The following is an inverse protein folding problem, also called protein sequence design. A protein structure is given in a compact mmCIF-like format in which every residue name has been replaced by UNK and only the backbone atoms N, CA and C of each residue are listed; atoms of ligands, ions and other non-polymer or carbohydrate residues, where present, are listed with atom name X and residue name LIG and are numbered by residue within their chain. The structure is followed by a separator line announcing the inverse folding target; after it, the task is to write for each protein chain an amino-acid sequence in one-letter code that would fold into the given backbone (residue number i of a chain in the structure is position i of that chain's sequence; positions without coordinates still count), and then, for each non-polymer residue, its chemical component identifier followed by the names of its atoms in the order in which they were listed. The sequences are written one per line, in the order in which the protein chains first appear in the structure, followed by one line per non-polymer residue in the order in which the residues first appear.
data_IF_646468416781
#
_entry.id   IF_646468416781
#
_cell.length_a   1.000
_cell.length_b   1.000
_cell.length_c   1.000
_cell.angle_alpha   90.00
_cell.angle_beta   90.00
_cell.angle_gamma   90.00
#
_symmetry.space_group_name_H-M   'P 1'
#
loop_
_entity.id
_entity.type
_entity.pdbx_description
1 polymer ?
#
# COMPACT_ATOMS: atom_id res chain seq x y z
N UNK A 1 1.99 -9.49 -8.43
CA UNK A 1 3.31 -10.24 -9.41
C UNK A 1 4.49 -10.53 -8.36
N UNK A 2 4.52 -9.59 -7.46
CA UNK A 2 6.04 -9.82 -6.49
C UNK A 2 6.07 -10.82 -6.15
N UNK A 3 5.12 -11.33 -5.66
CA UNK A 3 5.41 -12.97 -5.20
C UNK A 3 5.55 -13.71 -6.19
N UNK A 4 5.27 -14.07 -7.33
CA UNK A 4 5.40 -15.12 -7.94
C UNK A 4 6.71 -14.70 -8.75
N UNK A 5 7.15 -13.48 -9.25
CA UNK A 5 8.98 -13.06 -9.16
C UNK A 5 9.91 -13.52 -8.38
N UNK A 6 9.14 -13.40 -7.32
CA UNK A 6 10.30 -13.58 -5.78
C UNK A 6 10.20 -15.04 -4.91
N UNK A 7 9.17 -15.95 -5.76
CA UNK A 7 8.55 -17.10 -5.32
C UNK A 7 9.84 -17.90 -5.42
N UNK A 8 10.51 -18.73 -4.46
CA UNK A 8 11.58 -19.86 -4.55
C UNK A 8 11.29 -20.80 -5.35
N UNK A 9 9.79 -22.06 -5.77
CA UNK A 9 9.63 -22.33 -6.63
C UNK A 9 9.52 -21.89 -7.79
N UNK A 10 10.14 -20.64 -8.25
CA UNK A 10 9.56 -20.01 -9.43
C UNK A 10 10.45 -20.71 -10.74
N UNK A 11 11.70 -20.97 -10.27
CA UNK A 11 12.80 -21.72 -11.48
C UNK A 11 12.43 -23.19 -11.70
N UNK A 12 12.06 -23.76 -10.67
CA UNK A 12 11.71 -25.52 -10.52
C UNK A 12 10.58 -25.56 -11.64
N UNK A 13 9.14 -24.82 -11.38
CA UNK A 13 8.05 -24.73 -11.90
C UNK A 13 8.76 -24.28 -13.50
N UNK A 14 9.84 -23.72 -13.86
CA UNK A 14 9.79 -23.12 -15.27
C UNK A 14 11.18 -24.43 -15.76
N UNK A 15 11.48 -25.54 -14.64
CA UNK A 15 12.94 -26.05 -15.45
C UNK A 15 13.04 -26.76 -16.27
N UNK A 16 11.36 -27.59 -16.74
CA UNK A 16 10.84 -28.17 -18.51
C UNK A 16 11.53 -27.04 -19.50
N UNK A 17 11.04 -25.97 -19.40
CA UNK A 17 11.54 -24.96 -20.06
C UNK A 17 12.73 -24.66 -20.37
N UNK A 18 13.45 -24.09 -18.91
CA UNK A 18 14.71 -23.81 -18.78
C UNK A 18 15.81 -24.35 -19.57
N UNK A 19 15.14 -26.31 -19.43
CA UNK A 19 16.20 -26.99 -19.16
C UNK A 19 17.55 -26.87 -18.62
N UNK A 20 19.09 -26.57 -19.19
CA UNK A 20 20.21 -26.42 -18.64
C UNK A 20 20.20 -25.05 -19.00
N UNK A 21 19.57 -24.12 -19.44
CA UNK A 21 20.11 -22.56 -19.93
C UNK A 21 20.20 -21.89 -18.38
N UNK A 22 20.64 -20.60 -18.64
CA UNK A 22 20.23 -19.85 -17.85
C UNK A 22 19.07 -18.87 -17.44
N UNK A 23 18.45 -18.89 -16.40
CA UNK A 23 17.11 -18.29 -16.10
C UNK A 23 17.21 -16.55 -15.99
N UNK A 24 16.82 -15.51 -16.45
CA UNK A 24 17.02 -13.88 -16.10
C UNK A 24 15.78 -13.99 -15.77
N UNK A 25 15.66 -13.85 -14.35
CA UNK A 25 13.84 -13.23 -14.26
C UNK A 25 13.78 -11.92 -13.69
N UNK A 26 13.13 -11.13 -14.48
CA UNK A 26 12.65 -9.35 -14.29
C UNK A 26 11.41 -9.14 -14.02
N UNK A 27 11.10 -8.15 -13.26
CA UNK A 27 10.10 -7.36 -12.78
C UNK A 27 10.05 -5.98 -13.18
N UNK A 28 8.96 -5.49 -13.65
CA UNK A 28 8.65 -3.99 -13.80
C UNK A 28 7.39 -3.81 -13.26
N UNK A 29 6.46 -2.74 -12.95
CA UNK A 29 4.92 -1.95 -12.49
C UNK A 29 5.34 -1.14 -12.54
N UNK A 30 4.00 -0.96 -13.70
CA UNK A 30 3.84 0.68 -13.78
C UNK A 30 2.68 0.90 -12.61
N UNK A 31 2.91 2.45 -12.43
CA UNK A 31 2.33 3.18 -11.16
C UNK A 31 2.36 4.53 -11.84
N UNK A 32 0.36 4.26 -11.98
CA UNK A 32 0.07 5.58 -12.64
C UNK A 32 -0.09 6.98 -11.86
N UNK A 33 0.45 6.73 -10.42
CA UNK A 33 0.28 8.25 -9.76
C UNK A 33 1.82 8.28 -9.13
N UNK A 34 2.89 8.05 -10.03
CA UNK A 34 4.37 8.05 -9.48
C UNK A 34 4.89 8.72 -10.74
N UNK A 35 5.96 8.66 -10.63
CA UNK A 35 7.09 9.41 -11.40
C UNK A 35 6.88 9.08 -12.76
N UNK A 36 6.91 9.73 -13.89
CA UNK A 36 6.40 9.79 -15.44
C UNK A 36 7.85 8.43 -16.09
N UNK A 37 8.54 8.20 -15.42
CA UNK A 37 9.32 7.14 -15.52
C UNK A 37 9.08 5.64 -15.20
N UNK A 38 7.89 5.55 -14.23
CA UNK A 38 7.27 4.45 -13.28
C UNK A 38 6.21 4.39 -14.31
N UNK A 39 5.22 5.39 -15.70
CA UNK A 39 4.18 5.01 -16.31
C UNK A 39 4.49 5.25 -17.65
N UNK A 40 5.57 5.43 -17.78
CA UNK A 40 6.25 5.43 -19.22
C UNK A 40 6.67 4.25 -19.85
N UNK A 41 6.38 3.98 -21.74
CA UNK A 41 7.31 2.97 -21.83
C UNK A 41 8.80 2.95 -22.03
N UNK A 42 8.82 4.22 -22.01
CA UNK A 42 10.86 4.25 -21.54
C UNK A 42 10.92 3.68 -20.52
N UNK A 43 10.21 4.01 -19.56
CA UNK A 43 11.00 3.72 -18.24
C UNK A 43 10.54 2.14 -17.77
N UNK A 44 9.83 1.20 -18.82
CA UNK A 44 9.41 0.10 -18.62
C UNK A 44 10.80 -0.72 -19.33
N UNK A 45 11.20 -0.20 -20.62
CA UNK A 45 12.61 -0.56 -21.47
C UNK A 45 13.55 -0.16 -20.48
N UNK A 46 13.57 0.88 -20.28
CA UNK A 46 15.12 0.98 -19.26
C UNK A 46 15.04 0.05 -17.90
N UNK A 47 14.26 0.01 -17.20
CA UNK A 47 13.83 -1.40 -15.92
C UNK A 47 14.31 -2.82 -16.46
N UNK A 48 13.97 -2.89 -17.81
CA UNK A 48 13.74 -4.24 -18.61
C UNK A 48 15.69 -4.48 -18.73
N UNK A 49 16.32 -3.42 -19.34
CA UNK A 49 17.32 -3.24 -19.90
C UNK A 49 18.42 -3.62 -18.34
N UNK A 50 18.14 -2.59 -17.74
CA UNK A 50 19.06 -1.94 -16.57
C UNK A 50 19.08 -3.41 -15.37
N UNK A 51 17.49 -3.93 -15.25
CA UNK A 51 17.59 -5.22 -14.70
C UNK A 51 18.34 -6.49 -14.93
N UNK A 52 18.62 -6.39 -16.48
CA UNK A 52 19.04 -7.92 -17.10
C UNK A 52 20.48 -7.35 -16.93
N UNK A 53 20.90 -6.14 -17.35
CA UNK A 53 22.81 -6.08 -17.65
C UNK A 53 23.12 -5.96 -16.00
N UNK A 54 22.17 -5.55 -15.37
CA UNK A 54 22.59 -5.69 -13.80
C UNK A 54 23.27 -7.60 -13.51
N UNK A 55 22.08 -8.08 -14.01
CA UNK A 55 22.64 -9.67 -13.89
C UNK A 55 23.49 -10.52 -14.35
N UNK A 56 23.60 -9.82 -15.67
CA UNK A 56 24.50 -10.09 -16.74
C UNK A 56 25.23 -9.07 -17.67
N UNK A 57 26.37 -8.86 -16.60
CA UNK A 57 27.87 -7.60 -17.15
C UNK A 57 27.89 -8.01 -17.76
N UNK A 58 28.54 -9.57 -18.52
CA UNK A 58 29.16 -9.97 -19.51
C UNK A 58 28.39 -9.29 -21.24
N UNK A 59 26.98 -9.15 -21.14
CA UNK A 59 26.51 -8.36 -22.20
C UNK A 59 26.50 -7.06 -22.32
N UNK A 60 27.03 -6.32 -21.20
CA UNK A 60 27.10 -4.98 -21.49
C UNK A 60 28.23 -5.13 -22.63
N UNK A 61 29.72 -4.97 -22.86
CA UNK A 61 30.06 -5.32 -23.94
C UNK A 61 29.74 -5.59 -25.46
N UNK A 62 28.96 -6.19 -25.13
CA UNK A 62 27.92 -6.92 -26.33
C UNK A 62 26.79 -5.95 -27.06
N UNK A 63 26.17 -4.93 -26.15
CA UNK A 63 24.97 -4.10 -26.46
C UNK A 63 25.00 -3.05 -26.48
N UNK A 64 25.88 -2.41 -26.18
CA UNK A 64 26.28 -1.36 -25.96
C UNK A 64 28.13 -1.02 -26.04
N UNK A 65 27.51 -1.34 -27.70
CA UNK A 65 29.10 -0.92 -28.56
C UNK A 65 29.17 0.36 -29.18
N UNK A 66 28.58 1.41 -28.57
CA UNK A 66 29.19 2.61 -28.68
C UNK A 66 29.17 3.19 -27.19
N UNK A 67 30.36 4.00 -26.82
CA UNK A 67 31.42 4.06 -25.78
C UNK A 67 30.69 5.77 -25.52
N UNK A 68 30.33 6.59 -26.35
CA UNK A 68 30.03 7.93 -26.02
C UNK A 68 28.98 8.62 -24.54
N UNK A 69 28.48 6.85 -24.01
CA UNK A 69 27.74 6.81 -22.58
C UNK A 69 28.94 7.01 -21.93
N UNK A 70 30.09 6.35 -21.75
CA UNK A 70 31.23 6.50 -21.20
C UNK A 70 31.53 7.77 -20.76
N UNK A 71 32.09 8.64 -21.99
CA UNK A 71 32.14 10.07 -21.83
C UNK A 71 31.29 10.85 -21.20
N UNK A 72 30.08 10.72 -21.53
CA UNK A 72 29.04 11.87 -20.88
C UNK A 72 28.35 11.24 -19.78
N UNK A 73 28.64 9.77 -19.28
CA UNK A 73 28.43 9.46 -17.73
C UNK A 73 27.10 9.49 -17.66
N UNK A 74 26.66 10.09 -16.14
CA UNK A 74 25.15 10.57 -15.69
C UNK A 74 24.82 11.70 -16.60
N UNK A 75 25.35 12.35 -17.48
CA UNK A 75 24.66 13.32 -18.82
C UNK A 75 23.85 12.49 -19.63
N UNK A 76 24.28 11.53 -20.08
CA UNK A 76 23.74 10.55 -21.45
C UNK A 76 22.67 9.89 -20.96
N UNK A 77 21.47 10.27 -21.88
CA UNK A 77 20.16 9.75 -21.86
C UNK A 77 19.81 8.56 -23.19
N UNK A 78 19.80 7.98 -22.47
CA UNK A 78 18.82 6.65 -24.03
C UNK A 78 17.73 6.55 -24.19
N UNK A 79 17.83 6.77 -25.60
CA UNK A 79 16.45 7.15 -26.26
C UNK A 79 15.50 5.99 -26.19
N UNK A 80 14.13 6.10 -26.67
CA UNK A 80 13.10 4.89 -26.96
C UNK A 80 13.83 3.72 -27.36
N UNK A 81 14.70 4.60 -28.80
CA UNK A 81 14.79 3.89 -29.81
C UNK A 81 16.13 3.18 -29.44
N UNK A 82 17.52 3.93 -28.75
CA UNK A 82 18.83 2.83 -28.27
C UNK A 82 18.03 1.43 -27.38
N UNK A 83 17.05 1.78 -26.30
CA UNK A 83 16.77 0.60 -25.54
C UNK A 83 16.14 -0.50 -26.45
N UNK A 84 15.39 0.08 -27.34
CA UNK A 84 14.81 -1.18 -28.17
C UNK A 84 15.85 -1.85 -28.92
N UNK A 85 16.96 -1.04 -29.29
CA UNK A 85 17.81 -1.98 -30.02
C UNK A 85 18.87 -2.62 -28.94
N UNK A 86 19.30 -2.00 -28.17
CA UNK A 86 19.71 -2.79 -26.98
C UNK A 86 18.72 -4.08 -26.64
N UNK A 87 17.18 -4.08 -26.20
CA UNK A 87 16.81 -5.33 -26.58
C UNK A 87 16.92 -5.92 -27.11
N UNK A 88 17.08 -6.06 -28.30
CA UNK A 88 17.11 -6.49 -29.70
C UNK A 88 18.79 -7.26 -29.43
N UNK A 89 19.50 -6.76 -29.26
CA UNK A 89 21.03 -6.90 -28.90
C UNK A 89 20.68 -8.00 -27.89
N UNK A 90 20.44 -7.82 -27.02
CA UNK A 90 20.14 -8.90 -25.66
C UNK A 90 19.42 -10.14 -25.86
N UNK A 91 18.74 -10.01 -26.54
CA UNK A 91 18.02 -11.28 -27.44
C UNK A 91 18.72 -12.20 -28.37
N UNK A 92 19.35 -11.07 -29.33
CA UNK A 92 20.35 -12.37 -30.04
C UNK A 92 21.09 -12.54 -29.51
N UNK A 93 22.35 -12.25 -28.50
CA UNK A 93 23.32 -12.63 -27.77
C UNK A 93 22.59 -13.91 -26.93
N UNK A 94 21.46 -13.92 -26.56
CA UNK A 94 20.60 -14.96 -25.52
C UNK A 94 20.63 -16.37 -26.14
N UNK A 95 20.72 -16.18 -27.45
CA UNK A 95 20.99 -17.66 -27.99
C UNK A 95 22.18 -18.21 -27.77
N UNK A 96 23.47 -17.59 -28.08
CA UNK A 96 25.05 -17.85 -27.37
C UNK A 96 25.10 -18.12 -26.35
N UNK A 97 24.54 -17.69 -25.21
CA UNK A 97 24.86 -17.37 -23.65
C UNK A 97 24.26 -18.45 -23.19
N UNK A 98 23.59 -19.08 -24.11
CA UNK A 98 22.39 -20.13 -23.52
C UNK A 98 21.22 -19.44 -22.23
N UNK A 99 20.89 -18.14 -22.71
CA UNK A 99 19.90 -17.62 -21.65
C UNK A 99 18.54 -17.74 -22.30
N UNK A 100 17.81 -17.63 -20.87
CA UNK A 100 16.40 -17.65 -21.38
C UNK A 100 15.73 -16.56 -20.11
N UNK A 101 14.66 -15.92 -20.72
CA UNK A 101 13.84 -14.59 -19.90
C UNK A 101 12.62 -14.92 -19.13
N UNK A 102 12.77 -14.46 -18.13
CA UNK A 102 11.08 -14.62 -17.68
C UNK A 102 10.64 -13.01 -16.97
N UNK A 103 9.77 -12.50 -17.87
CA UNK A 103 9.00 -11.34 -17.56
C UNK A 103 8.15 -10.89 -16.99
N UNK A 104 8.35 -10.44 -15.73
CA UNK A 104 6.78 -9.94 -14.72
C UNK A 104 6.94 -8.52 -14.96
N UNK A 105 5.50 -8.29 -15.58
CA UNK A 105 4.98 -6.79 -15.87
C UNK A 105 3.68 -6.77 -15.05
N UNK A 106 3.71 -5.47 -14.20
CA UNK A 106 2.11 -5.48 -13.98
C UNK A 106 1.89 -3.80 -13.88
N UNK A 107 0.58 -4.06 -13.71
CA UNK A 107 -0.61 -2.56 -13.69
C UNK A 107 -0.13 -2.24 -15.25
N UNK A 108 -0.07 -3.07 -16.30
CA UNK A 108 0.13 -3.03 -18.11
C UNK A 108 -1.46 -1.97 -18.34
N UNK A 109 -2.62 -1.93 -17.79
CA UNK A 109 -3.42 -0.46 -18.00
C UNK A 109 -2.90 0.55 -17.53
N UNK A 110 -1.57 1.04 -16.13
CA UNK A 110 -1.56 1.89 -15.64
C UNK A 110 -0.77 2.87 -16.47
N UNK A 111 -0.63 2.42 -17.54
CA UNK A 111 0.62 3.10 -18.83
C UNK A 111 0.30 4.40 -19.02
N UNK A 112 0.71 5.45 -19.28
CA UNK A 112 0.61 6.73 -19.30
C UNK A 112 2.04 7.79 -20.33
N UNK A 113 1.76 8.04 -21.44
CA UNK A 113 3.33 8.55 -22.20
C UNK A 113 2.18 9.78 -22.72
N UNK A 114 1.47 10.60 -21.99
CA UNK A 114 0.95 12.06 -22.51
C UNK A 114 1.86 13.09 -22.70
N UNK A 115 3.42 13.11 -22.23
CA UNK A 115 3.74 14.02 -21.43
C UNK A 115 5.16 13.96 -22.64
N UNK A 116 5.23 12.70 -23.19
CA UNK A 116 6.60 12.77 -24.20
C UNK A 116 6.08 12.99 -25.74
N UNK A 117 4.08 13.05 -25.94
CA UNK A 117 3.81 13.61 -27.25
C UNK A 117 2.59 14.17 -26.64
N UNK A 118 2.74 15.79 -26.68
CA UNK A 118 1.58 16.82 -25.91
C UNK A 118 0.84 17.09 -26.98
N UNK A 119 0.44 16.39 -27.84
CA UNK A 119 -0.60 15.91 -28.80
C UNK A 119 -0.31 14.77 -29.38
N UNK A 120 -0.33 13.84 -29.06
CA UNK A 120 -1.30 12.00 -29.65
C UNK A 120 -1.84 11.44 -28.63
N UNK A 121 -2.99 10.91 -28.56
CA UNK A 121 -3.72 10.17 -27.75
C UNK A 121 -2.54 8.90 -27.29
N UNK A 122 -2.38 8.88 -26.54
CA UNK A 122 -1.85 7.50 -25.43
C UNK A 122 -2.39 5.95 -26.61
N UNK A 123 -1.94 5.33 -26.79
CA UNK A 123 -2.74 4.27 -27.43
C UNK A 123 -1.81 3.21 -27.13
N UNK A 124 -2.16 2.01 -26.01
CA UNK A 124 -1.61 1.10 -25.57
C UNK A 124 -1.70 -0.07 -26.68
N UNK A 125 -1.60 0.48 -27.69
CA UNK A 125 -1.17 -0.41 -29.10
C UNK A 125 0.45 -0.06 -29.44
N UNK A 126 0.84 0.89 -28.88
CA UNK A 126 2.29 0.93 -28.61
C UNK A 126 2.49 0.12 -27.58
N UNK A 127 2.47 -0.31 -26.69
CA UNK A 127 2.74 -1.40 -25.59
C UNK A 127 2.62 -2.74 -26.27
N UNK A 128 1.55 -2.94 -26.99
CA UNK A 128 1.40 -4.01 -27.82
C UNK A 128 2.50 -4.48 -28.97
N UNK A 129 2.64 -2.92 -29.83
CA UNK A 129 3.88 -3.06 -30.39
C UNK A 129 5.21 -3.14 -29.72
N UNK A 130 5.21 -2.87 -29.12
CA UNK A 130 6.76 -3.00 -28.26
C UNK A 130 6.78 -4.60 -27.59
N UNK A 131 5.86 -5.14 -27.42
CA UNK A 131 6.04 -6.32 -26.52
C UNK A 131 6.01 -7.47 -28.68
N UNK A 132 6.01 -6.73 -29.31
CA UNK A 132 6.28 -7.63 -30.41
C UNK A 132 7.46 -8.11 -30.12
N UNK A 133 8.72 -7.55 -30.29
CA UNK A 133 10.01 -7.75 -29.86
C UNK A 133 10.37 -9.32 -29.44
N UNK A 134 9.25 -9.73 -28.50
CA UNK A 134 9.33 -10.78 -27.65
C UNK A 134 8.69 -11.82 -28.25
N UNK A 135 7.75 -11.30 -29.46
CA UNK A 135 7.52 -11.88 -30.19
C UNK A 135 7.55 -13.30 -30.83
N UNK A 136 7.35 -14.69 -30.70
CA UNK A 136 8.21 -16.01 -31.40
C UNK A 136 9.64 -15.98 -30.53
N UNK A 137 10.03 -15.55 -29.61
CA UNK A 137 11.13 -15.58 -29.51
C UNK A 137 10.92 -17.19 -27.93
N UNK A 138 11.10 -18.49 -28.19
CA UNK A 138 10.79 -19.64 -27.19
C UNK A 138 12.16 -19.45 -26.12
N UNK A 139 12.74 -18.22 -25.94
CA UNK A 139 13.61 -18.21 -25.20
C UNK A 139 12.65 -17.27 -23.92
N UNK A 140 11.73 -16.20 -24.39
CA UNK A 140 11.13 -15.46 -23.79
C UNK A 140 10.05 -16.19 -23.50
N UNK A 141 9.66 -15.62 -21.99
CA UNK A 141 8.09 -15.83 -21.39
C UNK A 141 7.82 -14.65 -20.65
N UNK A 142 6.75 -13.88 -21.06
CA UNK A 142 6.50 -12.82 -20.45
C UNK A 142 4.72 -12.80 -19.57
N UNK A 143 5.03 -12.66 -18.50
CA UNK A 143 3.92 -12.82 -17.65
C UNK A 143 3.10 -11.18 -17.17
N UNK A 144 2.47 -10.78 -17.77
CA UNK A 144 1.51 -9.44 -17.84
C UNK A 144 -0.11 -9.44 -16.83
N UNK A 145 0.01 -8.72 -16.06
CA UNK A 145 -1.33 -8.27 -15.50
C UNK A 145 -1.54 -6.87 -15.80
N UNK A 146 -3.56 -6.81 -15.87
CA UNK A 146 -3.99 -5.56 -16.37
C UNK A 146 -4.96 -5.69 -16.12
N UNK A 147 -6.04 -4.99 -15.74
CA UNK A 147 -7.57 -4.54 -15.92
C UNK A 147 -7.93 -4.88 -16.92
N UNK A 148 -9.21 -5.44 -17.05
CA UNK A 148 -9.71 -6.14 -18.67
C UNK A 148 -10.40 -4.51 -19.54
N UNK A 149 -8.96 -4.30 -20.56
CA UNK A 149 -9.00 -3.41 -21.19
C UNK A 149 -9.56 -3.96 -22.59
N UNK A 150 -10.35 -3.32 -23.61
CA UNK A 150 -10.67 -3.69 -25.16
C UNK A 150 -9.38 -4.39 -25.89
N UNK A 151 -8.55 -3.76 -25.90
CA UNK A 151 -7.80 -4.17 -26.66
C UNK A 151 -6.56 -4.86 -26.31
N UNK A 152 -6.75 -5.07 -25.09
CA UNK A 152 -5.58 -5.93 -24.13
C UNK A 152 -6.87 -7.83 -24.34
N UNK A 153 -8.03 -7.42 -24.63
CA UNK A 153 -8.82 -8.84 -24.61
C UNK A 153 -8.65 -9.16 -26.22
N UNK A 154 -8.46 -8.05 -27.40
CA UNK A 154 -8.82 -8.02 -28.42
C UNK A 154 -7.34 -8.54 -28.76
N UNK A 155 -6.52 -8.47 -28.02
CA UNK A 155 -4.60 -8.96 -28.11
C UNK A 155 -4.47 -10.30 -28.28
N UNK A 156 -4.76 -10.27 -26.84
CA UNK A 156 -4.17 -11.39 -26.03
C UNK A 156 -5.50 -12.38 -25.47
N UNK A 157 -6.37 -12.01 -25.15
CA UNK A 157 -7.93 -12.62 -25.48
C UNK A 157 -8.21 -14.02 -26.37
N UNK A 158 -7.16 -14.32 -27.20
CA UNK A 158 -7.77 -15.28 -28.07
C UNK A 158 -6.92 -16.51 -27.99
N UNK A 159 -6.20 -16.36 -26.81
CA UNK A 159 -5.33 -17.91 -26.53
C UNK A 159 -5.96 -17.72 -24.71
N UNK A 160 -7.17 -18.38 -24.14
CA UNK A 160 -7.89 -18.98 -23.32
C UNK A 160 -6.82 -19.59 -22.42
N UNK A 161 -5.78 -20.39 -22.47
CA UNK A 161 -4.50 -20.81 -21.96
C UNK A 161 -3.29 -20.33 -21.79
N UNK A 162 -3.61 -19.12 -22.61
CA UNK A 162 -2.68 -17.58 -21.54
C UNK A 162 -2.85 -16.58 -21.06
N UNK A 163 -4.47 -16.99 -20.78
CA UNK A 163 -5.04 -15.62 -19.79
C UNK A 163 -5.51 -16.56 -18.69
N UNK A 164 -5.34 -15.44 -17.41
CA UNK A 164 -5.79 -16.10 -16.05
C UNK A 164 -6.85 -14.99 -15.29
N UNK A 165 -8.14 -15.44 -15.56
CA UNK A 165 -9.00 -14.11 -14.88
C UNK A 165 -9.28 -14.48 -13.58
N UNK A 166 -8.62 -14.04 -12.61
CA UNK A 166 -8.16 -13.59 -11.15
C UNK A 166 -9.07 -13.89 -10.13
N UNK A 167 -10.49 -12.99 -10.84
CA UNK A 167 -11.94 -13.11 -10.39
C UNK A 167 -12.57 -14.38 -11.09
N UNK A 168 -12.39 -15.40 -11.23
CA UNK A 168 -12.64 -16.19 -11.26
C UNK A 168 -12.18 -17.36 -10.12
N UNK A 169 -11.18 -17.15 -10.35
CA UNK A 169 -9.50 -18.22 -9.54
C UNK A 169 -10.57 -17.55 -7.55
N UNK A 170 -10.82 -16.46 -7.65
CA UNK A 170 -10.47 -16.56 -6.10
C UNK A 170 -12.21 -16.64 -5.11
N UNK A 171 -12.43 -17.23 -6.05
CA UNK A 171 -13.97 -17.86 -5.47
C UNK A 171 -13.61 -18.43 -4.13
N UNK A 172 -12.37 -19.91 -4.08
CA UNK A 172 -12.28 -20.63 -2.77
C UNK A 172 -11.97 -19.67 -1.79
N UNK A 173 -11.09 -19.00 -2.21
CA UNK A 173 -10.06 -17.81 -1.30
C UNK A 173 -11.34 -16.94 -0.36
N UNK A 174 -12.59 -16.22 -1.27
CA UNK A 174 -13.11 -15.66 -0.54
C UNK A 174 -14.21 -16.97 0.26
N UNK A 175 -14.61 -17.53 -0.40
CA UNK A 175 -15.15 -18.59 0.71
C UNK A 175 -15.02 -19.11 2.02
N UNK A 176 -13.73 -19.02 2.16
CA UNK A 176 -12.67 -19.40 3.33
C UNK A 176 -12.51 -18.24 4.14
N UNK A 177 -12.65 -16.96 3.63
CA UNK A 177 -12.17 -15.68 4.27
C UNK A 177 -13.29 -15.30 4.93
N UNK A 178 -14.67 -15.58 4.23
CA UNK A 178 -15.89 -15.35 4.70
C UNK A 178 -16.35 -16.18 5.73
N UNK A 179 -15.93 -17.40 5.69
CA UNK A 179 -16.36 -18.56 7.01
C UNK A 179 -15.55 -18.12 8.14
N UNK A 180 -14.68 -18.06 7.48
CA UNK A 180 -13.18 -17.53 8.85
C UNK A 180 -13.75 -16.65 9.57
N UNK A 181 -14.30 -15.40 8.78
CA UNK A 181 -14.59 -13.93 9.73
C UNK A 181 -15.93 -14.32 10.36
N UNK A 182 -17.38 -14.71 9.81
CA UNK A 182 -18.27 -15.10 10.51
C UNK A 182 -18.28 -15.88 12.03
N UNK A 183 -17.29 -17.11 11.28
CA UNK A 183 -17.37 -18.08 12.37
C UNK A 183 -16.53 -17.45 13.64
N UNK A 184 -15.63 -16.53 13.69
CA UNK A 184 -15.10 -15.68 14.82
C UNK A 184 -16.55 -15.10 15.53
N UNK A 185 -17.38 -15.16 15.47
CA UNK A 185 -18.44 -15.01 15.94
C UNK A 185 -19.18 -16.11 16.74
N UNK A 186 -19.66 -15.82 18.52
CA UNK A 186 -20.43 -17.18 18.89
C UNK A 186 -21.69 -17.32 17.88
N UNK A 187 -22.22 -16.41 17.56
CA UNK A 187 -23.50 -16.27 17.28
C UNK A 187 -23.76 -17.35 16.22
N UNK A 188 -22.74 -16.77 15.40
CA UNK A 188 -22.74 -17.67 13.74
C UNK A 188 -22.16 -19.21 13.88
N UNK A 189 -20.82 -19.63 14.83
CA UNK A 189 -20.85 -20.81 15.20
C UNK A 189 -21.55 -21.79 15.25
N UNK A 190 -22.40 -21.46 16.19
CA UNK A 190 -24.06 -22.30 16.63
C UNK A 190 -24.39 -22.61 15.52
N UNK A 191 -24.58 -21.89 14.36
CA UNK A 191 -25.36 -21.22 13.46
C UNK A 191 -24.79 -22.58 11.92
N UNK A 192 -23.55 -22.12 11.91
CA UNK A 192 -22.66 -22.81 10.77
C UNK A 192 -22.96 -24.04 10.52
N UNK A 193 -23.44 -25.14 11.57
CA UNK A 193 -22.92 -26.79 12.14
C UNK A 193 -25.12 -26.96 11.36
N UNK A 194 -25.99 -26.03 11.61
CA UNK A 194 -27.45 -26.84 11.62
C UNK A 194 -28.18 -25.62 10.45
N UNK A 195 -27.77 -24.51 10.01
CA UNK A 195 -29.47 -23.55 9.59
C UNK A 195 -28.46 -23.41 8.27
N UNK A 196 -29.30 -23.61 7.07
CA UNK A 196 -29.24 -23.55 5.46
C UNK A 196 -29.21 -22.15 5.23
N UNK A 197 -29.76 -21.43 5.91
CA UNK A 197 -29.92 -19.75 5.96
C UNK A 197 -28.12 -19.24 6.23
N UNK A 198 -27.07 -19.94 6.70
CA UNK A 198 -25.91 -19.23 6.85
C UNK A 198 -25.31 -19.70 5.49
N UNK A 199 -25.50 -20.87 4.92
CA UNK A 199 -24.72 -21.38 3.91
C UNK A 199 -25.29 -20.51 2.61
N UNK A 200 -26.99 -20.35 2.39
CA UNK A 200 -27.07 -18.78 1.80
C UNK A 200 -26.99 -17.51 2.16
N UNK A 201 -26.79 -17.18 2.86
CA UNK A 201 -25.75 -15.69 2.98
C UNK A 201 -24.34 -15.42 2.42
N UNK A 202 -23.79 -16.91 2.91
CA UNK A 202 -22.13 -17.07 2.68
C UNK A 202 -22.06 -17.20 0.87
N UNK A 203 -22.97 -17.53 0.31
CA UNK A 203 -23.13 -18.28 -1.04
C UNK A 203 -23.41 -16.21 -1.87
N UNK A 204 -24.60 -15.87 -0.78
CA UNK A 204 -24.87 -14.45 -1.64
C UNK A 204 -23.81 -13.42 -1.66
N UNK A 205 -23.05 -13.45 -0.26
CA UNK A 205 -21.50 -12.53 -0.07
C UNK A 205 -20.36 -13.13 -1.47
N UNK A 206 -20.42 -14.38 -1.84
CA UNK A 206 -19.58 -15.03 -2.65
C UNK A 206 -19.90 -14.24 -3.66
N UNK A 207 -21.08 -14.53 -4.38
CA UNK A 207 -21.42 -13.75 -5.23
C UNK A 207 -21.45 -12.08 -5.89
N UNK A 208 -22.00 -11.62 -4.55
CA UNK A 208 -22.07 -10.33 -4.74
C UNK A 208 -19.83 -9.83 -4.77
N UNK A 209 -19.66 -10.11 -4.08
CA UNK A 209 -18.05 -9.77 -4.48
C UNK A 209 -17.79 -9.85 -5.76
N UNK A 210 -17.79 -10.33 -6.55
CA UNK A 210 -17.24 -10.96 -8.22
C UNK A 210 -16.14 -10.92 -8.07
N UNK A 211 -15.08 -11.56 -7.24
CA UNK A 211 -14.16 -11.82 -7.44
C UNK A 211 -13.29 -11.04 -6.18
N UNK A 212 -13.58 -9.94 -6.22
CA UNK A 212 -12.98 -8.77 -5.53
C UNK A 212 -12.73 -8.59 -3.89
N UNK A 213 -11.49 -9.13 -3.38
CA UNK A 213 -10.95 -9.41 -2.21
C UNK A 213 -11.75 -8.34 -1.26
N UNK A 214 -10.48 -6.70 -1.67
CA UNK A 214 -11.22 -5.54 -0.87
C UNK A 214 -12.86 -5.46 -0.84
N UNK A 215 -13.67 -5.71 -1.74
CA UNK A 215 -14.76 -5.55 -1.76
C UNK A 215 -15.74 -6.63 -0.34
N UNK A 216 -15.01 -7.98 -0.37
CA UNK A 216 -15.66 -8.87 0.44
C UNK A 216 -15.05 -8.66 1.70
N UNK A 217 -13.64 -8.11 2.31
CA UNK A 217 -13.38 -7.38 3.36
C UNK A 217 -14.03 -6.54 3.74
N UNK A 218 -14.41 -5.32 2.87
CA UNK A 218 -15.14 -3.95 3.21
C UNK A 218 -16.59 -4.90 3.56
N UNK A 219 -17.06 -5.37 3.13
CA UNK A 219 -18.81 -5.67 3.09
C UNK A 219 -18.54 -6.64 4.28
N UNK A 220 -18.09 -7.62 4.56
CA UNK A 220 -17.95 -8.41 5.68
C UNK A 220 -18.07 -7.61 6.93
N UNK A 221 -16.62 -6.73 6.96
CA UNK A 221 -16.77 -6.11 8.34
C UNK A 221 -18.06 -4.73 8.35
N UNK A 222 -18.74 -4.52 7.23
CA UNK A 222 -19.99 -3.61 7.71
C UNK A 222 -21.21 -4.24 7.64
N UNK A 223 -20.88 -5.77 7.29
CA UNK A 223 -22.17 -6.97 7.92
C UNK A 223 -22.18 -6.87 9.03
N UNK A 224 -21.17 -7.22 10.08
CA UNK A 224 -20.57 -7.43 11.23
C UNK A 224 -20.94 -6.56 12.19
N UNK A 225 -20.76 -5.17 11.79
CA UNK A 225 -20.59 -4.04 12.12
C UNK A 225 -22.04 -3.61 12.54
N UNK A 226 -22.38 -3.55 13.97
CA UNK A 226 -23.91 -3.61 14.50
C UNK A 226 -24.76 -4.82 14.90
N UNK A 227 -23.77 -5.93 14.76
CA UNK A 227 -24.64 -7.20 14.97
C UNK A 227 -25.10 -7.36 16.68
N UNK A 228 -26.53 -6.98 16.93
CA UNK A 228 -26.51 -7.26 18.59
C UNK A 228 -27.11 -8.76 18.43
N UNK A 229 -27.23 -9.04 19.99
CA UNK A 229 -27.95 -10.42 19.86
C UNK A 229 -29.04 -10.69 19.57
N UNK A 230 -29.99 -9.69 18.77
CA UNK A 230 -31.29 -10.06 18.26
C UNK A 230 -31.19 -10.15 16.51
N UNK A 231 -30.00 -10.14 16.09
CA UNK A 231 -29.99 -9.69 14.49
C UNK A 231 -30.86 -11.22 14.05
N UNK A 232 -31.17 -10.99 12.87
CA UNK A 232 -31.92 -12.43 12.27
C UNK A 232 -31.08 -12.56 10.87
N UNK A 233 -31.47 -13.65 10.61
CA UNK A 233 -30.28 -13.85 9.09
C UNK A 233 -31.05 -13.04 7.90
N UNK A 234 -32.74 -12.90 8.40
CA UNK A 234 -32.89 -12.15 7.35
C UNK A 234 -32.13 -10.67 7.62
N UNK A 235 -32.37 -10.16 8.55
CA UNK A 235 -32.04 -8.72 8.13
C UNK A 235 -30.21 -9.02 8.03
N UNK A 236 -29.38 -9.77 8.01
CA UNK A 236 -28.52 -9.94 7.38
C UNK A 236 -28.23 -10.23 5.85
N UNK A 237 -29.13 -10.67 5.69
CA UNK A 237 -29.59 -10.46 4.21
C UNK A 237 -29.57 -9.06 3.30
N UNK A 238 -30.79 -8.91 4.15
CA UNK A 238 -31.23 -7.29 3.69
C UNK A 238 -30.12 -6.19 3.75
N UNK A 239 -29.03 -6.67 4.85
CA UNK A 239 -28.07 -5.62 4.47
C UNK A 239 -26.88 -5.94 3.97
N UNK A 240 -27.08 -6.98 3.05
CA UNK A 240 -26.00 -7.48 2.44
C UNK A 240 -26.49 -6.60 0.66
N UNK A 241 -27.83 -6.91 1.00
CA UNK A 241 -28.52 -6.65 -0.68
C UNK A 241 -28.51 -4.51 -0.22
N UNK A 242 -28.39 -4.24 0.57
CA UNK A 242 -28.12 -2.82 0.49
C UNK A 242 -26.64 -2.37 0.22
N UNK A 243 -25.85 -3.21 0.31
CA UNK A 243 -24.21 -3.10 0.12
C UNK A 243 -24.41 -2.66 -1.57
N UNK A 244 -23.50 -1.61 -1.54
CA UNK A 244 -23.43 -1.47 -3.13
C UNK A 244 -22.35 -2.49 -4.06
N UNK A 245 -22.60 -3.39 -5.09
CA UNK A 245 -22.06 -3.90 -6.08
C UNK A 245 -20.68 -3.79 -6.49
N UNK A 246 -20.24 -2.57 -6.16
CA UNK A 246 -18.92 -1.56 -6.68
C UNK A 246 -18.22 -0.90 -5.97
N UNK A 247 -16.71 -1.39 -5.60
CA UNK A 247 -15.87 -0.95 -4.76
C UNK A 247 -16.30 0.40 -4.40
N UNK A 248 -15.69 1.49 -5.29
CA UNK A 248 -15.79 2.56 -5.22
C UNK A 248 -17.15 2.75 -4.46
N UNK A 249 -18.52 2.70 -4.38
CA UNK A 249 -19.65 3.05 -3.84
C UNK A 249 -19.95 1.94 -2.81
N UNK A 250 -19.10 1.61 -2.56
CA UNK A 250 -19.11 0.37 -1.09
C UNK A 250 -17.84 1.66 -0.44
N UNK A 251 -16.81 2.23 -1.00
CA UNK A 251 -15.98 2.82 0.01
C UNK A 251 -16.74 4.18 0.27
N UNK A 252 -17.62 5.04 -0.48
CA UNK A 252 -18.22 6.15 -0.24
C UNK A 252 -19.63 5.50 0.62
N UNK A 253 -20.23 4.47 0.15
CA UNK A 253 -21.68 4.28 1.36
C UNK A 253 -20.86 3.91 3.04
N UNK A 254 -19.95 3.42 2.99
CA UNK A 254 -18.81 3.19 3.99
C UNK A 254 -18.69 4.34 4.46
N UNK A 255 -17.91 5.24 4.16
CA UNK A 255 -17.80 6.81 4.33
C UNK A 255 -18.74 7.53 4.72
N UNK A 256 -19.82 7.66 4.11
CA UNK A 256 -21.36 8.40 4.67
C UNK A 256 -21.65 7.55 5.49
N UNK A 257 -21.71 6.20 6.44
CA UNK A 257 -22.26 5.35 7.30
C UNK A 257 -21.68 6.20 8.93
N UNK A 258 -19.99 6.63 8.60
CA UNK A 258 -19.69 6.91 9.71
C UNK A 258 -20.07 8.53 10.59
N UNK A 259 -20.57 7.34 11.98
CA UNK A 259 -21.73 8.78 12.28
C UNK A 259 -20.61 9.91 12.40
N UNK A 260 -21.24 10.95 12.88
CA UNK A 260 -21.06 12.65 13.13
C UNK A 260 -19.82 12.47 14.23
N UNK A 261 -20.23 12.22 15.04
CA UNK A 261 -19.17 11.95 16.45
C UNK A 261 -17.80 11.40 16.18
N UNK A 262 -17.64 10.17 15.08
CA UNK A 262 -16.32 10.06 14.24
C UNK A 262 -15.90 10.90 13.39
N UNK A 263 -16.50 11.67 13.02
CA UNK A 263 -15.75 12.15 11.88
C UNK A 263 -14.54 13.17 11.88
N UNK A 264 -14.27 13.65 12.68
CA UNK A 264 -13.12 14.43 13.51
C UNK A 264 -12.40 13.51 13.08
N UNK A 265 -12.01 12.65 14.43
CA UNK A 265 -11.17 11.91 14.68
C UNK A 265 -10.62 11.02 13.33
N UNK A 266 -11.68 10.71 12.30
CA UNK A 266 -11.49 9.93 11.25
C UNK A 266 -11.01 11.03 10.30
N UNK A 267 -11.21 12.48 9.87
CA UNK A 267 -10.21 13.23 9.18
C UNK A 267 -9.26 13.37 9.78
N UNK A 268 -8.78 13.51 11.27
CA UNK A 268 -7.29 12.95 11.74
C UNK A 268 -6.46 12.23 11.50
N UNK A 269 -7.09 10.62 11.39
CA UNK A 269 -5.94 9.78 10.61
C UNK A 269 -6.00 9.88 9.70
N UNK A 270 -6.38 10.34 8.57
CA UNK A 270 -6.63 9.94 7.03
C UNK A 270 -5.52 11.18 7.43
N UNK A 271 -5.51 12.57 7.41
CA UNK A 271 -4.22 13.73 7.43
C UNK A 271 -2.84 13.23 8.03
N UNK A 272 -2.90 12.09 9.06
CA UNK A 272 -2.14 11.97 9.71
C UNK A 272 -1.31 11.08 8.88
N UNK A 273 -2.11 9.74 7.99
CA UNK A 273 -1.81 8.79 6.93
C UNK A 273 -1.23 9.11 5.72
N UNK A 274 -1.46 11.04 5.15
CA UNK A 274 -0.81 11.19 4.11
C UNK A 274 0.53 12.42 4.65
N UNK A 275 0.28 13.26 5.83
CA UNK A 275 1.43 13.48 6.51
C UNK A 275 2.70 13.09 6.85
N UNK A 276 2.71 11.80 6.85
CA UNK A 276 4.08 10.85 7.43
C UNK A 276 4.42 10.12 6.63
N UNK A 277 5.84 9.98 6.19
CA UNK A 277 6.34 8.50 5.35
C UNK A 277 7.32 7.90 6.86
N UNK A 278 6.34 8.21 8.42
CA UNK A 278 6.54 7.06 9.47
C UNK A 278 6.69 7.82 10.44
N UNK A 279 6.29 7.13 11.59
CA UNK A 279 6.27 7.26 13.09
C UNK A 279 5.65 8.32 14.49
N UNK A 280 4.85 8.92 13.71
CA UNK A 280 4.51 9.50 15.16
C UNK A 280 3.08 9.65 14.83
N UNK A 281 2.03 9.07 13.98
CA UNK A 281 0.37 8.50 14.58
C UNK A 281 -0.14 8.37 15.57
N UNK A 282 0.35 7.19 16.21
CA UNK A 282 -0.35 6.32 16.64
C UNK A 282 -0.27 6.46 18.13
N UNK A 283 1.15 7.34 18.63
CA UNK A 283 1.08 7.69 19.74
C UNK A 283 0.25 8.85 20.50
N UNK A 284 0.15 9.82 19.51
CA UNK A 284 -0.59 10.74 19.59
C UNK A 284 -2.42 10.49 20.19
N UNK A 285 -2.53 9.51 19.48
CA UNK A 285 -3.96 8.98 19.53
C UNK A 285 -4.28 8.44 20.92
N UNK A 286 -3.41 7.35 21.19
CA UNK A 286 -3.61 7.16 22.79
C UNK A 286 -3.63 7.66 23.60
N UNK A 287 -2.63 9.07 23.69
CA UNK A 287 -3.00 10.33 24.66
C UNK A 287 -3.72 10.95 24.91
N UNK A 288 -4.35 11.26 23.90
CA UNK A 288 -5.71 12.00 23.64
C UNK A 288 -6.69 11.79 24.77
N UNK A 289 -6.71 10.30 24.11
CA UNK A 289 -7.83 9.80 24.57
C UNK A 289 -7.27 9.78 26.86
N UNK A 290 -6.09 9.14 26.95
CA UNK A 290 -5.75 9.29 28.16
C UNK A 290 -5.96 10.93 29.03
N UNK A 291 -5.28 12.05 28.39
CA UNK A 291 -5.78 13.58 28.50
C UNK A 291 -6.87 13.71 28.88
N UNK A 292 -8.25 12.97 27.64
CA UNK A 292 -9.94 13.58 27.49
C UNK A 292 -9.92 13.05 29.31
N UNK A 293 -9.83 12.05 29.51
CA UNK A 293 -9.79 11.14 30.99
C UNK A 293 -9.27 11.97 32.51
N UNK A 294 -8.28 12.80 32.31
CA UNK A 294 -7.33 13.34 32.94
C UNK A 294 -7.55 14.74 33.73
N UNK A 295 -7.54 14.78 34.68
CA UNK A 295 -7.54 16.67 34.87
C UNK A 295 -5.89 16.86 34.88
N UNK A 296 -5.83 18.08 34.53
CA UNK A 296 -4.15 18.14 34.24
C UNK A 296 -3.53 17.88 35.63
N UNK A 297 -2.40 17.02 34.24
CA UNK A 297 -1.29 16.20 35.53
C UNK A 297 -0.69 15.29 35.29
N UNK A 298 -1.85 14.28 34.39
CA UNK A 298 -1.42 12.81 34.12
C UNK A 298 0.53 12.42 33.41
N UNK A 299 0.69 12.04 34.56
CA UNK A 299 2.52 10.95 34.26
C UNK A 299 2.11 9.89 33.36
N UNK A 300 2.51 10.02 32.13
CA UNK A 300 2.24 8.76 30.93
C UNK A 300 3.05 8.03 31.66
N UNK A 301 2.44 6.68 31.96
CA UNK A 301 3.04 5.40 32.17
C UNK A 301 3.55 4.45 30.71
N UNK A 302 4.41 4.47 30.12
CA UNK A 302 5.02 4.04 29.06
C UNK A 302 4.46 2.10 29.23
N UNK A 303 4.37 1.75 30.69
CA UNK A 303 4.59 0.12 30.34
C UNK A 303 2.98 -0.66 30.18
N UNK A 304 1.73 0.34 30.61
CA UNK A 304 0.36 0.48 30.16
C UNK A 304 -0.02 0.85 29.01
N UNK A 305 1.32 1.68 28.08
CA UNK A 305 1.29 2.30 26.88
C UNK A 305 0.84 1.03 25.79
N UNK A 306 1.30 -0.35 25.51
CA UNK A 306 0.87 -0.98 24.83
C UNK A 306 -0.37 -1.76 25.16
N UNK A 307 -1.05 -1.93 26.03
CA UNK A 307 -2.84 -1.87 26.09
C UNK A 307 -3.29 -1.30 25.46
N UNK A 308 -3.07 0.61 25.35
CA UNK A 308 -3.60 1.42 24.70
C UNK A 308 -3.77 1.35 23.62
N UNK A 309 -2.85 0.73 22.22
CA UNK A 309 -2.34 0.73 21.22
C UNK A 309 -3.32 -0.34 20.45
N UNK A 310 -3.92 -1.83 21.42
CA UNK A 310 -4.74 -2.72 20.80
C UNK A 310 -6.13 -1.69 20.83
N UNK A 311 -6.02 -1.03 21.83
CA UNK A 311 -7.78 -0.03 21.93
C UNK A 311 -7.82 0.56 20.53
N UNK A 312 -6.58 1.36 20.60
CA UNK A 312 -6.60 2.28 19.62
C UNK A 312 -6.97 1.75 18.33
N UNK A 313 -6.10 0.75 17.83
CA UNK A 313 -6.05 -0.33 17.05
C UNK A 313 -7.51 -0.48 17.02
N UNK A 314 -8.03 -1.11 17.60
CA UNK A 314 -9.75 -1.44 17.58
C UNK A 314 -10.62 -0.13 17.47
N UNK A 315 -10.63 0.92 18.19
CA UNK A 315 -11.24 2.34 17.67
C UNK A 315 -10.84 2.59 16.10
N UNK A 316 -9.94 2.74 15.83
CA UNK A 316 -9.71 3.13 14.16
C UNK A 316 -10.36 2.20 13.26
N UNK A 317 -10.12 0.76 13.47
CA UNK A 317 -11.03 0.52 12.76
C UNK A 317 -12.33 0.23 13.02
N UNK A 318 -13.37 0.34 14.30
CA UNK A 318 -14.48 0.60 14.15
C UNK A 318 -14.74 2.35 13.66
N UNK A 319 -14.24 2.98 14.10
CA UNK A 319 -14.63 4.57 13.67
C UNK A 319 -14.01 4.95 11.99
N UNK A 320 -13.05 4.01 11.37
CA UNK A 320 -12.64 4.18 10.17
C UNK A 320 -13.28 3.20 9.56
N UNK A 321 -14.50 1.84 9.83
CA UNK A 321 -14.90 1.20 9.18
C UNK A 321 -14.55 0.37 8.08
N UNK A 322 -12.94 0.16 8.90
CA UNK A 322 -11.88 -0.69 7.89
C UNK A 322 -11.14 0.05 6.39
N UNK A 323 -11.76 1.24 6.19
CA UNK A 323 -11.05 2.15 5.02
C UNK A 323 -9.51 2.53 5.14
N UNK A 324 -9.23 2.72 7.28
CA UNK A 324 -7.60 3.03 7.44
C UNK A 324 -7.56 1.88 8.88
N UNK A 325 -6.12 1.37 8.76
CA UNK A 325 -5.84 0.29 9.56
C UNK A 325 -4.52 0.83 10.08
N UNK A 326 -4.11 0.28 11.33
CA UNK A 326 -2.94 0.41 11.88
C UNK A 326 -2.31 -0.88 11.57
N UNK A 327 -0.89 -0.70 11.18
CA UNK A 327 -0.04 -1.86 10.14
C UNK A 327 1.68 -1.62 11.39
N UNK A 328 2.01 -2.44 11.40
CA UNK A 328 3.77 -2.51 12.23
C UNK A 328 4.72 -2.44 11.06
N UNK A 329 5.22 -1.26 10.59
CA UNK A 329 6.37 -1.30 9.93
C UNK A 329 7.23 -2.69 9.74
N UNK A 330 7.23 -3.81 9.10
CA UNK A 330 8.19 -5.02 8.49
C UNK A 330 9.34 -3.71 8.21
N UNK A 331 10.60 -3.40 8.92
CA UNK A 331 11.65 -2.83 8.08
C UNK A 331 12.77 -4.53 7.70
N UNK A 332 12.60 -4.40 6.16
CA UNK A 332 13.53 -5.35 5.49
C UNK A 332 14.47 -5.05 5.40
N UNK A 333 14.89 -4.29 6.38
CA UNK A 333 17.12 -4.07 6.78
C UNK A 333 16.74 -4.07 8.61
N UNK A 334 16.74 -5.35 9.28
CA UNK A 334 17.87 -5.45 10.67
C UNK A 334 18.31 -4.49 10.98
N UNK A 335 17.89 -2.90 11.39
CA UNK A 335 19.15 -2.55 12.00
C UNK A 335 19.26 -2.80 13.06
N UNK A 336 20.16 -2.99 12.90
CA UNK A 336 21.30 -3.56 14.35
C UNK A 336 20.68 -3.74 15.12
N UNK A 337 19.80 -3.08 15.83
CA UNK A 337 19.09 -2.06 17.00
C UNK A 337 17.63 -2.54 16.86
N UNK A 338 17.37 -3.66 16.81
CA UNK A 338 15.92 -3.88 16.93
C UNK A 338 15.51 -3.61 19.00
N UNK A 339 16.35 -3.18 19.41
CA UNK A 339 16.42 -3.55 21.32
C UNK A 339 16.48 -1.93 21.41
N UNK A 340 16.68 -0.90 20.83
CA UNK A 340 16.94 0.92 20.70
C UNK A 340 15.60 1.25 20.70
N UNK A 341 14.49 0.85 20.00
CA UNK A 341 13.27 1.95 19.94
C UNK A 341 12.21 1.22 20.49
N UNK A 342 11.37 1.46 21.25
CA UNK A 342 10.00 0.81 21.67
C UNK A 342 9.45 0.54 20.36
N UNK A 343 8.46 -0.11 21.07
CA UNK A 343 7.57 -1.02 19.48
C UNK A 343 6.78 -0.10 19.16
N UNK A 344 6.44 0.88 19.56
CA UNK A 344 5.37 1.66 18.87
C UNK A 344 6.01 2.62 18.18
N UNK A 345 7.00 2.74 18.30
CA UNK A 345 7.64 3.95 16.68
C UNK A 345 7.36 3.26 15.70
N UNK A 346 7.47 1.97 15.44
CA UNK A 346 6.82 1.41 14.19
C UNK A 346 5.71 0.86 13.71
N UNK A 347 4.92 1.78 14.65
CA UNK A 347 3.48 1.57 14.12
C UNK A 347 2.53 2.67 13.55
N UNK A 348 2.39 2.65 12.29
CA UNK A 348 2.23 3.57 10.99
C UNK A 348 0.35 3.44 11.06
N UNK A 349 -0.69 4.59 10.65
CA UNK A 349 -1.82 4.10 10.25
C UNK A 349 -1.64 4.75 8.63
N UNK A 350 -2.26 3.82 7.96
CA UNK A 350 -2.44 3.44 6.63
C UNK A 350 -3.93 3.22 6.15
N UNK A 351 -3.92 3.69 4.49
CA UNK A 351 -4.95 2.87 4.04
C UNK A 351 -5.51 1.54 4.11
N UNK A 352 -6.36 0.94 4.26
CA UNK A 352 -6.29 -0.09 4.04
C UNK A 352 -6.04 -1.31 3.02
N UNK A 353 -6.50 -0.55 1.52
CA UNK A 353 -5.80 -0.43 0.82
C UNK A 353 -5.44 0.53 -0.28
N UNK A 354 -4.49 0.30 -1.55
CA UNK A 354 -4.54 0.96 -2.87
C UNK A 354 -5.87 2.08 -2.85
N UNK A 355 -6.65 0.92 -3.59
CA UNK A 355 -8.15 1.40 -4.26
C UNK A 355 -8.75 2.46 -3.33
N UNK A 356 -8.87 2.48 -1.84
CA UNK A 356 -9.26 3.27 -1.17
C UNK A 356 -8.46 4.45 -0.82
N UNK A 357 -7.07 4.35 -1.18
CA UNK A 357 -6.11 5.85 -1.37
C UNK A 357 -6.19 6.90 -2.67
N UNK A 358 -6.58 5.61 -3.32
CA UNK A 358 -7.10 6.27 -4.88
C UNK A 358 -8.59 6.97 -4.49
N UNK A 359 -9.55 6.22 -3.62
CA UNK A 359 -11.05 6.93 -3.85
C UNK A 359 -11.32 7.92 -2.53
N UNK A 360 -10.35 8.10 -2.06
CA UNK A 360 -10.68 8.64 -0.77
C UNK A 360 -8.98 10.78 -1.25
N UNK A 361 -8.38 10.36 -2.27
CA UNK A 361 -7.96 11.69 -2.46
C UNK A 361 -8.19 11.89 -4.23
N UNK A 362 -9.92 11.66 -4.06
CA UNK A 362 -10.62 12.24 -5.31
C UNK A 362 -10.50 13.78 -4.78
N UNK A 363 -10.83 14.68 -5.65
CA UNK A 363 -10.92 16.15 -5.19
C UNK A 363 -12.11 16.20 -4.36
N UNK A 364 -13.24 15.99 -4.89
CA UNK A 364 -14.52 16.28 -4.32
C UNK A 364 -15.06 14.93 -2.83
N UNK A 365 -14.26 14.17 -2.61
CA UNK A 365 -14.13 13.46 -1.62
C UNK A 365 -13.50 13.86 -0.43
N UNK A 366 -12.21 14.12 -0.98
CA UNK A 366 -11.25 15.28 -0.11
C UNK A 366 -11.67 16.18 0.83
N UNK A 367 -12.65 17.25 -0.28
CA UNK A 367 -12.98 18.29 0.11
C UNK A 367 -14.31 17.83 1.43
N UNK A 368 -15.44 16.85 1.25
CA UNK A 368 -15.94 16.59 1.96
C UNK A 368 -15.15 15.70 3.46
N UNK A 369 -14.31 15.37 2.98
CA UNK A 369 -13.46 15.00 4.50
C UNK A 369 -12.97 16.44 5.03
N UNK A 370 -12.66 17.19 4.68
CA UNK A 370 -11.61 18.44 5.07
C UNK A 370 -13.35 19.07 5.73
N UNK A 371 -14.29 19.04 5.29
CA UNK A 371 -15.58 19.65 6.12
C UNK A 371 -16.00 19.21 7.19
N UNK A 372 -15.81 18.05 7.34
CA UNK A 372 -15.85 17.00 8.86
C UNK A 372 -15.29 17.40 10.09
N UNK A 373 -14.31 18.25 9.38
CA UNK A 373 -13.06 19.02 10.75
C UNK A 373 -13.61 19.58 11.17
N UNK A 374 -14.39 20.53 10.52
CA UNK A 374 -14.89 21.83 10.86
C UNK A 374 -13.60 23.00 11.71
N UNK A 375 -12.50 22.75 11.66
CA UNK A 375 -11.67 23.22 12.30
C UNK A 375 -11.56 25.27 12.39
N UNK A 376 -12.17 25.68 13.79
CA UNK A 376 -11.92 26.82 13.93
C UNK A 376 -10.88 27.30 13.60
N UNK A 377 -10.66 28.63 12.22
CA UNK A 377 -9.45 29.02 11.90
C UNK A 377 -8.56 30.22 13.10
N UNK A 378 -9.21 29.81 13.95
CA UNK A 378 -8.78 30.91 15.22
C UNK A 378 -7.72 29.89 16.69
N UNK A 379 -8.21 28.48 16.44
CA UNK A 379 -7.48 27.55 17.43
C UNK A 379 -6.45 27.58 16.63
N UNK A 380 -5.41 27.43 17.32
CA UNK A 380 -4.07 27.07 17.39
C UNK A 380 -4.70 25.45 17.50
N UNK A 381 -4.45 24.63 17.16
CA UNK A 381 -4.75 23.01 16.77
C UNK A 381 -4.07 22.25 18.48
N UNK A 382 -5.19 22.68 19.68
CA UNK A 382 -4.70 21.74 20.98
C UNK A 382 -3.87 20.63 20.78
N UNK A 383 -3.78 19.89 19.94
CA UNK A 383 -2.78 18.65 19.69
C UNK A 383 -1.33 19.25 18.97
N UNK A 384 -0.82 20.12 18.74
CA UNK A 384 0.51 20.49 18.12
C UNK A 384 1.02 20.92 19.96
N UNK A 385 0.18 21.05 20.70
CA UNK A 385 0.94 21.45 22.16
C UNK A 385 1.08 20.31 22.83
N UNK A 386 0.32 19.18 22.63
CA UNK A 386 0.11 17.78 23.13
C UNK A 386 2.41 17.50 22.40
N UNK A 387 1.92 17.32 21.39
CA UNK A 387 3.11 16.86 20.27
C UNK A 387 4.43 17.64 21.47
N UNK A 388 4.61 19.06 21.72
CA UNK A 388 5.29 19.78 22.23
C UNK A 388 5.60 19.56 23.35
N UNK A 389 4.37 19.40 24.25
CA UNK A 389 4.35 18.97 25.60
C UNK A 389 5.02 17.49 25.84
N UNK A 390 4.95 16.19 24.56
CA UNK A 390 5.39 15.01 25.02
C UNK A 390 6.89 15.11 24.72
N UNK A 391 7.38 15.74 23.26
CA UNK A 391 8.65 15.97 23.35
C UNK A 391 9.49 17.04 24.72
N UNK A 392 8.72 18.25 25.29
CA UNK A 392 9.49 18.39 26.61
C UNK A 392 8.85 17.88 27.87
N UNK A 393 8.32 16.56 27.69
CA UNK A 393 8.29 15.62 28.76
C UNK A 393 9.24 14.71 28.71
N UNK A 394 9.21 14.01 27.38
CA UNK A 394 10.44 13.01 27.20
C UNK A 394 11.98 14.10 27.64
N UNK A 395 11.75 15.22 27.35
CA UNK A 395 12.94 15.59 27.55
C UNK A 395 13.24 16.04 29.26
N UNK A 396 12.31 16.46 29.95
CA UNK A 396 12.36 16.51 31.52
C UNK A 396 12.64 15.98 32.42
N UNK A 397 12.07 14.27 31.55
CA UNK A 397 12.66 13.05 32.58
C UNK A 397 14.27 12.77 32.52
N UNK A 398 14.86 13.24 31.35
CA UNK A 398 15.94 13.13 31.20
C UNK A 398 17.13 14.36 31.99
N UNK A 399 16.32 15.17 31.83
CA UNK A 399 17.13 16.50 32.52
C UNK A 399 16.89 17.26 33.96
N UNK A 400 16.16 16.32 34.66
CA UNK A 400 15.79 16.36 35.88
C UNK A 400 16.27 15.00 36.88
N UNK A 401 17.01 14.80 36.76
CA UNK A 401 17.51 13.59 37.25
C UNK A 401 18.98 13.35 37.96
N UNK A 402 19.65 14.21 38.05
CA UNK A 402 20.71 14.35 38.75
C UNK A 402 21.00 14.35 40.13
N UNK A 403 20.79 13.48 40.84
CA UNK A 403 21.60 12.80 41.84
C UNK A 403 20.31 12.39 42.99
N UNK A 404 20.77 11.04 43.54
CA UNK A 404 20.32 9.66 44.24
C UNK A 404 18.56 9.35 43.67
N UNK A 405 18.94 8.32 43.27
CA UNK A 405 17.99 6.89 43.73
C UNK A 405 19.09 5.72 42.98
N UNK A 406 20.02 5.05 43.23
CA UNK A 406 20.13 3.89 43.20
C UNK A 406 19.16 2.52 43.95
N UNK A 407 18.42 1.85 42.65
CA UNK A 407 17.61 0.89 43.22
C UNK A 407 16.82 0.37 41.83
N UNK A 408 17.88 -0.87 41.24
CA UNK A 408 17.68 -1.61 40.53
C UNK A 408 16.56 -1.41 39.35
N UNK A 409 16.64 -0.88 38.42
CA UNK A 409 16.38 -1.41 36.85
C UNK A 409 17.59 -1.25 36.32
N UNK A 410 18.13 -2.61 35.61
CA UNK A 410 19.00 -2.32 34.49
C UNK A 410 18.59 -1.65 33.56
N UNK A 411 18.05 -0.26 32.90
CA UNK A 411 17.24 0.22 31.85
C UNK A 411 18.95 1.04 30.98
N UNK A 412 19.47 0.05 29.75
CA UNK A 412 20.28 0.66 29.03
C UNK A 412 19.82 2.01 28.66
N UNK A 413 20.24 3.48 28.64
CA UNK A 413 20.01 4.40 28.33
C UNK A 413 20.50 5.07 27.15
N UNK A 414 19.78 5.00 26.10
CA UNK A 414 20.31 5.44 24.54
C UNK A 414 20.48 6.39 24.67
N UNK A 415 21.66 7.19 24.58
CA UNK A 415 22.16 8.17 23.86
C UNK A 415 22.33 8.74 23.20
N UNK A 416 20.99 10.11 22.27
CA UNK A 416 21.30 10.48 20.93
C UNK A 416 22.22 12.10 21.17
N UNK A 417 22.46 11.87 19.78
CA UNK A 417 23.44 12.84 19.46
C UNK A 417 23.05 14.09 19.41
N UNK A 418 23.18 15.17 19.83
CA UNK A 418 23.01 16.52 19.41
C UNK A 418 22.48 17.32 18.08
N UNK A 419 23.24 16.42 16.80
CA UNK A 419 22.81 16.38 15.44
C UNK A 419 22.03 15.78 15.02
N UNK A 420 21.81 14.41 15.94
CA UNK A 420 20.86 13.66 15.48
C UNK A 420 19.38 14.51 15.51
N UNK A 421 18.66 15.18 16.88
CA UNK A 421 18.24 15.92 17.87
C UNK A 421 17.31 16.89 16.59
N UNK A 422 18.81 17.79 15.79
CA UNK A 422 18.92 18.87 15.15
C UNK A 422 18.38 18.35 13.84
N UNK A 423 18.56 17.54 13.32
CA UNK A 423 17.90 16.67 12.40
C UNK A 423 16.40 16.67 12.31
N UNK A 424 16.12 15.51 13.14
CA UNK A 424 14.67 15.54 13.69
C UNK A 424 13.82 16.86 14.13
N UNK A 425 14.25 17.80 14.73
CA UNK A 425 13.47 18.95 14.76
C UNK A 425 13.27 19.91 13.24
N UNK A 426 14.47 19.63 13.14
CA UNK A 426 14.35 20.22 11.29
C UNK A 426 13.55 19.69 10.37
N UNK A 427 13.50 18.31 10.30
CA UNK A 427 12.71 17.70 9.83
C UNK A 427 11.14 17.82 10.19
N UNK A 428 10.62 17.37 11.29
CA UNK A 428 9.46 18.23 11.95
C UNK A 428 8.86 19.59 11.84
N UNK A 429 9.50 20.33 11.96
CA UNK A 429 9.35 21.56 11.15
C UNK A 429 9.03 22.01 9.92
N UNK A 430 9.53 20.93 8.87
CA UNK A 430 9.38 21.25 7.54
C UNK A 430 8.05 20.46 7.52
N UNK A 431 7.72 18.74 7.87
CA UNK A 431 6.30 18.29 8.31
C UNK A 431 5.52 19.31 8.52
N UNK A 432 5.73 20.44 9.21
CA UNK A 432 4.60 21.54 10.05
C UNK A 432 4.72 22.61 9.21
N UNK A 433 5.29 23.09 8.60
CA UNK A 433 5.18 23.63 6.92
C UNK A 433 4.38 23.40 6.14
N UNK A 434 4.99 22.36 5.82
CA UNK A 434 4.03 21.56 4.80
C UNK A 434 2.44 21.62 4.97
N UNK A 435 2.55 20.97 5.93
CA UNK A 435 0.92 20.81 6.71
C UNK A 435 0.25 22.04 6.86
N UNK A 436 0.68 23.21 7.58
CA UNK A 436 0.22 24.19 7.72
C UNK A 436 0.21 25.08 6.08
N UNK A 437 1.07 24.69 5.16
CA UNK A 437 0.95 25.40 3.91
C UNK A 437 0.01 24.60 3.13
N UNK A 438 -0.36 23.39 3.37
CA UNK A 438 -1.61 22.38 2.58
C UNK A 438 -3.22 23.15 3.11
N UNK A 439 -3.16 22.91 4.70
CA UNK A 439 -4.46 24.06 4.75
C UNK A 439 -4.42 25.42 4.86
N UNK A 440 -3.54 26.28 4.40
CA UNK A 440 -3.69 27.51 4.03
C UNK A 440 -4.02 27.73 2.58
N UNK A 441 -3.26 26.62 1.63
CA UNK A 441 -3.80 26.81 -0.05
C UNK A 441 -5.03 26.38 -0.18
N UNK A 442 -5.71 25.47 0.92
CA UNK A 442 -7.24 24.63 0.79
C UNK A 442 -8.20 25.65 1.41
N UNK A 443 -7.56 26.45 2.75
CA UNK A 443 -8.41 28.11 3.04
C UNK A 443 -8.57 28.80 2.22
N UNK A 444 -7.88 29.13 0.87
CA UNK A 444 -7.76 29.90 -0.06
C UNK A 444 -8.85 29.46 -1.28
N UNK A 445 -8.80 28.11 -1.36
CA UNK A 445 -9.21 27.81 -2.68
C UNK A 445 -10.90 27.70 -2.16
#
# INVERSE_FOLDING_TARGET
MKFLARNKTLEENLRHWKCSNTLIVTESFFWRPGEKMQRSLKGLMQTLVFRILSKRQDLIARVLTDHDWMIEGNKWQFSRNDLHLILEKILEAAHELDLRFMLFIDGFDEFDDREESENQPVHEEELVKFLKIFSHNERVKICISSRPLPIFERVFGKHDECVILIHELTHKDIKKYVKDMLENDNFFQKQALRDLKYHQLVDEIIEAAQGVFLWVYLATRALLDGIGDRDTFKGLQHRLRTIPPKIEDLIRYLLDSIKKEYRQDVTRYLLLSESTHNMLPVFHFATEDAAADNSEGAVIDCDNFLDDFSATREKIKIQCKGLIEMEKEDLDHPLSDQHLYPEFFHLRVIYAHRTIAEYLNKREVRQKILEWANIPPHREPLWWRSSLAFLAAFWCTDFRGTKRLRGRIQRKSIEFSPKEVKGWMRWYKEVQDRYISDLRQLAKS
#
